data_IF_734506977159
#
_entry.id   IF_734506977159
#
_cell.length_a   1.000
_cell.length_b   1.000
_cell.length_c   1.000
_cell.angle_alpha   90.00
_cell.angle_beta   90.00
_cell.angle_gamma   90.00
#
_symmetry.space_group_name_H-M   'P 1'
#
loop_
_entity.id
_entity.type
_entity.pdbx_description
1 polymer ?
#
# COMPACT_ATOMS: atom_id res chain seq x y z
N UNK A 1 3.16 -9.73 17.13
CA UNK A 1 2.04 -10.00 16.23
C UNK A 1 2.10 -9.83 14.67
N UNK A 2 2.31 -8.78 14.43
CA UNK A 2 2.42 -8.25 13.03
C UNK A 2 4.16 -9.13 12.15
N UNK A 3 4.54 -9.01 12.69
CA UNK A 3 5.74 -10.21 12.23
C UNK A 3 5.31 -11.71 12.29
N UNK A 4 4.44 -12.37 12.53
CA UNK A 4 3.47 -13.71 13.15
C UNK A 4 4.13 -14.60 11.83
N UNK A 5 4.51 -15.82 12.12
CA UNK A 5 4.63 -16.66 11.22
C UNK A 5 3.45 -16.88 10.51
N UNK A 6 1.87 -16.84 11.50
CA UNK A 6 0.47 -17.26 11.17
C UNK A 6 0.00 -16.28 10.32
N UNK A 7 -0.44 -16.92 9.16
CA UNK A 7 -1.14 -15.78 8.45
C UNK A 7 -2.38 -15.02 8.69
N UNK A 8 -3.26 -15.70 8.99
CA UNK A 8 -4.31 -15.13 10.30
C UNK A 8 -4.10 -14.36 11.39
N UNK A 9 -2.83 -14.46 12.11
CA UNK A 9 -2.41 -13.59 13.11
C UNK A 9 -2.21 -12.04 12.37
N UNK A 10 -1.97 -11.77 11.15
CA UNK A 10 -1.32 -11.36 10.49
C UNK A 10 -2.34 -10.00 10.15
N UNK A 11 -3.46 -10.73 9.83
CA UNK A 11 -4.76 -10.36 8.84
C UNK A 11 -5.38 -9.41 10.45
N UNK A 12 -5.80 -10.77 11.28
CA UNK A 12 -6.14 -9.68 12.79
C UNK A 12 -5.52 -8.60 12.84
N UNK A 13 -4.15 -8.53 12.98
CA UNK A 13 -3.19 -7.05 13.78
C UNK A 13 -4.00 -6.18 13.22
N UNK A 14 -3.46 -5.88 11.60
CA UNK A 14 -3.84 -5.18 10.79
C UNK A 14 -5.44 -4.70 10.79
N UNK A 15 -6.55 -5.64 10.27
CA UNK A 15 -7.40 -5.28 10.74
C UNK A 15 -8.07 -4.61 12.28
N UNK A 16 -7.59 -5.27 13.57
CA UNK A 16 -8.12 -4.52 14.95
C UNK A 16 -7.23 -3.14 14.91
N UNK A 17 -6.27 -2.96 14.29
CA UNK A 17 -5.05 -1.54 14.45
C UNK A 17 -6.03 -0.51 13.29
N UNK A 18 -6.75 -1.00 12.21
CA UNK A 18 -7.13 -0.08 11.25
C UNK A 18 -7.90 1.21 11.80
N UNK A 19 -9.13 1.11 13.13
CA UNK A 19 -10.04 1.68 13.04
C UNK A 19 -8.92 3.21 13.53
N UNK A 20 -7.85 2.62 14.36
CA UNK A 20 -7.16 4.03 15.04
C UNK A 20 -6.19 4.27 13.89
N UNK A 21 -5.39 4.07 13.16
CA UNK A 21 -5.09 4.41 11.83
C UNK A 21 -6.42 5.15 11.07
N UNK A 22 -7.32 5.02 10.52
CA UNK A 22 -8.30 5.81 10.05
C UNK A 22 -8.65 6.91 10.86
N UNK A 23 -8.34 7.12 11.90
CA UNK A 23 -8.39 8.44 13.21
C UNK A 23 -7.38 9.27 12.78
N UNK A 24 -6.35 8.48 12.84
CA UNK A 24 -4.88 9.02 13.02
C UNK A 24 -3.81 9.03 11.74
N UNK A 25 -4.88 9.20 10.22
CA UNK A 25 -3.50 9.44 9.19
C UNK A 25 -2.69 9.77 9.62
N UNK A 26 -2.79 10.92 9.42
CA UNK A 26 -1.27 11.82 8.69
C UNK A 26 -0.37 10.73 9.94
N UNK A 27 -0.53 10.72 11.08
CA UNK A 27 0.16 10.36 12.00
C UNK A 27 0.67 9.18 11.94
N UNK A 28 0.02 8.54 11.59
CA UNK A 28 0.08 6.89 11.52
C UNK A 28 0.85 6.55 10.46
N UNK A 29 0.89 7.27 8.86
CA UNK A 29 1.57 7.46 7.84
C UNK A 29 3.00 7.78 8.42
N UNK A 30 3.27 8.87 8.86
CA UNK A 30 4.60 8.60 9.70
C UNK A 30 5.34 7.93 10.23
N UNK A 31 4.46 7.42 11.12
CA UNK A 31 5.21 5.88 12.06
C UNK A 31 5.56 4.71 11.02
N UNK A 32 4.34 4.42 10.71
CA UNK A 32 4.57 3.32 9.34
C UNK A 32 5.29 3.74 8.37
N UNK A 33 5.56 4.67 7.59
CA UNK A 33 7.17 5.38 7.03
C UNK A 33 8.41 4.79 7.39
N UNK A 34 8.56 4.49 8.78
CA UNK A 34 10.08 4.03 9.10
C UNK A 34 10.39 2.72 9.28
N UNK A 35 8.55 1.92 9.36
CA UNK A 35 8.31 0.36 9.45
C UNK A 35 9.20 0.38 8.06
N UNK A 36 8.48 0.84 6.65
CA UNK A 36 8.96 0.07 5.74
C UNK A 36 10.51 -0.18 5.05
N UNK A 37 11.23 0.07 6.44
CA UNK A 37 12.64 0.16 6.21
C UNK A 37 13.21 -1.67 6.79
N UNK A 38 12.16 -2.34 7.65
CA UNK A 38 12.51 -3.51 8.54
C UNK A 38 12.87 -4.36 7.51
N UNK A 39 13.47 -5.19 8.02
CA UNK A 39 14.07 -6.56 7.24
C UNK A 39 12.79 -7.73 6.88
N UNK A 40 11.86 -7.69 7.92
CA UNK A 40 11.29 -8.44 7.61
C UNK A 40 9.96 -7.83 7.46
N UNK A 41 9.60 -8.76 6.08
CA UNK A 41 9.09 -8.58 4.96
C UNK A 41 7.30 -8.62 5.23
N UNK A 42 6.68 -9.25 6.23
CA UNK A 42 5.45 -8.97 6.77
C UNK A 42 5.00 -7.67 7.59
N UNK A 43 6.60 -6.65 8.39
CA UNK A 43 6.07 -5.29 9.00
C UNK A 43 5.96 -4.39 7.78
N UNK A 44 7.08 -4.67 6.75
CA UNK A 44 6.89 -3.90 5.89
C UNK A 44 5.29 -4.17 4.65
N UNK A 45 4.89 -5.08 4.94
CA UNK A 45 3.27 -5.76 3.61
C UNK A 45 2.21 -5.13 4.84
N UNK A 46 2.65 -5.42 6.26
CA UNK A 46 1.77 -4.27 7.24
C UNK A 46 0.96 -2.64 7.29
N UNK A 47 2.32 -1.98 6.56
CA UNK A 47 2.38 -0.58 6.07
C UNK A 47 1.20 -0.78 4.80
N UNK A 48 1.66 -1.06 3.93
CA UNK A 48 0.84 -0.88 2.87
C UNK A 48 -0.85 -1.61 3.33
N UNK A 49 -1.35 -2.88 3.76
CA UNK A 49 -2.01 -3.17 4.04
C UNK A 49 -3.13 -2.47 4.79
N UNK A 50 -2.71 -2.22 6.29
CA UNK A 50 -3.38 -1.52 6.55
C UNK A 50 -4.13 0.12 6.64
N UNK A 51 -3.41 0.28 5.53
CA UNK A 51 -3.49 1.67 5.26
C UNK A 51 -3.92 1.71 3.96
N UNK A 52 -5.09 0.77 3.59
CA UNK A 52 -5.49 0.26 1.91
C UNK A 52 -6.60 1.61 1.99
N UNK A 53 -6.85 2.42 1.34
CA UNK A 53 -7.87 3.10 0.30
C UNK A 53 -9.32 2.62 0.86
N UNK A 54 -9.44 1.14 0.23
CA UNK A 54 -10.78 0.55 -0.43
C UNK A 54 -10.36 -1.02 0.47
N UNK A 55 -10.14 -0.93 1.61
CA UNK A 55 -10.28 -2.72 1.80
C UNK A 55 -11.72 -3.17 1.47
N UNK A 56 -12.02 -4.49 1.11
CA UNK A 56 -12.82 -5.03 0.50
C UNK A 56 -13.44 -5.33 2.54
N UNK A 57 -12.69 -6.00 3.04
CA UNK A 57 -13.13 -6.57 4.35
C UNK A 57 -13.59 -5.73 5.52
N UNK A 58 -12.99 -4.01 5.28
CA UNK A 58 -13.19 -3.38 6.14
C UNK A 58 -13.82 -1.79 5.58
N UNK A 59 -13.25 -0.67 6.62
CA UNK A 59 -14.17 0.25 6.38
C UNK A 59 -13.25 1.23 5.47
N UNK A 60 -13.47 1.64 4.86
CA UNK A 60 -12.49 2.59 3.23
C UNK A 60 -12.00 3.34 5.00
N UNK A 61 -10.89 4.28 4.49
CA UNK A 61 -10.56 5.24 5.40
C UNK A 61 -11.19 6.45 4.03
N UNK A 62 -11.32 7.16 4.51
CA UNK A 62 -11.87 8.05 3.33
C UNK A 62 -10.68 9.23 3.11
N UNK A 63 -10.20 9.52 4.16
CA UNK A 63 -9.09 10.67 3.69
C UNK A 63 -7.84 10.04 2.67
N UNK A 64 -7.96 8.87 2.81
CA UNK A 64 -6.65 8.03 1.85
C UNK A 64 -7.59 7.87 0.48
N UNK A 65 -8.51 7.49 0.29
CA UNK A 65 -9.48 7.77 -0.72
C UNK A 65 -9.58 9.20 -1.56
N UNK A 66 -9.53 10.38 -0.53
CA UNK A 66 -9.33 11.48 -1.31
C UNK A 66 -8.32 12.16 -1.91
N UNK A 67 -7.64 12.00 -0.70
CA UNK A 67 -6.07 12.31 -0.79
C UNK A 67 -4.86 11.57 -0.61
N UNK A 68 -4.68 10.60 -1.80
CA UNK A 68 -3.95 9.58 -1.38
C UNK A 68 -2.31 9.55 -1.66
N UNK A 69 -1.81 10.92 -2.09
CA UNK A 69 -0.88 11.29 -1.89
C UNK A 69 -0.02 11.96 -0.19
N UNK A 70 -0.86 11.30 0.98
CA UNK A 70 -0.84 11.39 2.08
C UNK A 70 0.35 10.08 2.41
N UNK A 71 0.17 8.96 1.68
CA UNK A 71 0.83 7.43 2.08
C UNK A 71 2.10 7.69 0.96
N UNK A 72 2.58 8.41 -0.19
CA UNK A 72 3.73 8.54 -0.70
C UNK A 72 5.08 8.25 -0.07
N UNK A 73 5.49 8.51 1.56
CA UNK A 73 6.59 8.26 2.21
C UNK A 73 6.27 6.38 2.18
N UNK A 74 5.14 5.85 2.51
CA UNK A 74 5.09 4.14 2.24
C UNK A 74 5.39 4.16 0.35
N UNK A 75 5.11 4.57 -0.11
CA UNK A 75 4.75 3.81 -1.00
C UNK A 75 6.05 4.05 -1.99
N UNK A 76 6.53 5.16 -1.79
CA UNK A 76 8.17 5.42 -2.28
C UNK A 76 9.09 4.40 -2.02
N UNK A 77 8.99 4.78 -0.46
CA UNK A 77 10.06 3.39 -0.30
C UNK A 77 10.03 1.72 -0.31
N UNK A 78 8.40 1.38 -0.74
CA UNK A 78 8.09 0.14 -0.90
C UNK A 78 8.26 -0.17 -2.90
N UNK A 79 8.68 0.65 -3.63
CA UNK A 79 8.25 0.70 -5.33
C UNK A 79 8.81 -0.41 -5.72
N UNK A 80 9.99 -0.95 -5.04
CA UNK A 80 11.40 -1.66 -5.67
C UNK A 80 11.19 -3.03 -5.16
N UNK A 81 10.20 -3.20 -3.60
CA UNK A 81 10.39 -4.13 -2.86
C UNK A 81 10.81 -5.51 -3.43
N UNK A 82 11.66 -6.46 -2.43
CA UNK A 82 12.62 -7.30 -3.00
C UNK A 82 11.33 -8.41 -2.98
N UNK A 83 10.47 -8.51 -1.85
CA UNK A 83 9.34 -9.32 -1.64
C UNK A 83 8.11 -9.48 -2.58
N UNK A 84 7.28 -10.42 -2.89
CA UNK A 84 6.47 -10.74 -4.12
C UNK A 84 5.42 -10.64 -2.81
N UNK A 85 5.32 -10.74 -1.76
CA UNK A 85 4.30 -10.78 -0.69
C UNK A 85 4.17 -8.88 -0.49
N UNK A 86 4.94 -8.21 -0.39
CA UNK A 86 4.79 -6.88 -0.50
C UNK A 86 4.67 -6.21 -1.32
N UNK A 87 5.36 -6.17 -2.26
CA UNK A 87 4.74 -5.89 -3.66
C UNK A 87 3.33 -6.11 -4.58
N UNK A 88 2.98 -7.32 -4.05
CA UNK A 88 1.60 -7.63 -4.09
C UNK A 88 0.30 -6.35 -3.56
N UNK A 89 0.61 -6.47 -2.42
CA UNK A 89 0.12 -5.30 -1.16
C UNK A 89 0.55 -4.03 -1.69
N UNK A 90 1.41 -3.41 -2.35
CA UNK A 90 1.90 -1.71 -2.62
C UNK A 90 1.02 -2.03 -3.83
N UNK A 91 1.12 -2.81 -4.68
CA UNK A 91 -0.05 -3.16 -6.26
C UNK A 91 -1.64 -2.94 -5.93
N UNK A 92 -1.77 -3.87 -5.03
CA UNK A 92 -3.25 -3.81 -4.72
C UNK A 92 -3.49 -2.71 -3.84
N UNK A 93 -3.26 -1.69 -3.31
CA UNK A 93 -3.12 -0.56 -2.37
C UNK A 93 -3.38 0.52 -3.43
N UNK A 94 -2.63 0.68 -4.81
CA UNK A 94 -2.17 1.45 -5.70
C UNK A 94 -3.75 1.30 -6.47
N UNK A 95 -4.23 0.11 -6.99
CA UNK A 95 -5.49 -0.18 -7.51
C UNK A 95 -6.65 0.09 -6.67
N UNK A 96 -6.38 0.30 -5.22
CA UNK A 96 -7.86 0.49 -4.52
C UNK A 96 -7.74 2.10 -5.11
N UNK A 97 -6.60 2.89 -4.79
CA UNK A 97 -6.50 4.45 -4.70
C UNK A 97 -7.34 4.33 -6.08
N UNK A 98 -6.78 3.82 -7.36
CA UNK A 98 -7.41 4.12 -8.72
C UNK A 98 -8.45 4.33 -9.00
N UNK A 99 -9.42 3.56 -8.37
CA UNK A 99 -10.82 3.54 -8.25
C UNK A 99 -11.60 5.13 -7.54
N UNK A 100 -10.84 5.72 -7.20
CA UNK A 100 -11.26 7.57 -6.91
C UNK A 100 -10.80 8.28 -7.57
N UNK A 101 -8.89 8.08 -7.34
CA UNK A 101 -7.90 9.01 -7.83
C UNK A 101 -7.08 8.42 -9.14
N UNK A 102 -7.96 8.15 -10.39
CA UNK A 102 -7.11 7.30 -11.20
C UNK A 102 -5.68 8.05 -12.04
N UNK A 103 -5.80 9.35 -11.85
CA UNK A 103 -4.74 9.84 -12.71
C UNK A 103 -4.11 10.24 -11.72
N UNK A 104 -3.80 10.47 -10.35
CA UNK A 104 -2.53 9.55 -8.89
C UNK A 104 -1.86 8.91 -8.96
N UNK A 105 -2.81 7.53 -10.04
CA UNK A 105 -2.27 6.28 -9.90
C UNK A 105 -1.34 6.16 -11.18
N UNK A 106 -1.64 7.00 -12.40
CA UNK A 106 -1.42 6.70 -13.27
C UNK A 106 -0.29 7.74 -12.99
N UNK A 107 -0.33 8.85 -13.09
CA UNK A 107 1.10 9.45 -12.92
C UNK A 107 2.68 9.24 -12.35
N UNK A 108 2.21 8.48 -10.84
CA UNK A 108 2.91 7.78 -9.95
C UNK A 108 3.08 6.58 -10.59
N UNK A 109 2.49 6.10 -11.62
CA UNK A 109 3.44 4.35 -12.41
C UNK A 109 4.15 4.71 -13.20
N UNK A 110 3.97 6.01 -13.99
CA UNK A 110 4.78 6.52 -14.52
C UNK A 110 5.95 6.99 -14.57
N UNK A 111 6.07 7.70 -13.47
CA UNK A 111 6.65 8.71 -12.99
C UNK A 111 8.10 7.28 -12.48
N UNK A 112 7.34 6.54 -11.79
CA UNK A 112 8.36 5.10 -11.33
C UNK A 112 9.04 4.60 -12.35
N UNK A 113 7.96 3.84 -13.51
CA UNK A 113 8.53 3.57 -14.58
C UNK A 113 9.49 4.21 -15.49
N UNK A 114 9.89 5.42 -15.32
CA UNK A 114 10.68 6.12 -15.87
C UNK A 114 11.99 6.48 -14.67
N UNK A 115 11.71 6.38 -13.32
CA UNK A 115 12.66 6.41 -12.69
C UNK A 115 13.73 5.09 -12.37
N UNK A 116 12.97 3.88 -12.35
CA UNK A 116 13.76 2.89 -11.70
C UNK A 116 12.56 1.32 -12.29
N UNK A 117 13.05 1.00 -13.59
CA UNK A 117 12.57 0.22 -14.50
C UNK A 117 12.98 -1.07 -14.21
N UNK A 118 12.37 -1.49 -12.74
CA UNK A 118 13.28 -2.80 -12.37
C UNK A 118 11.96 -3.66 -12.60
N UNK A 119 12.51 -5.39 -12.22
CA UNK A 119 11.38 -6.20 -12.63
C UNK A 119 10.04 -6.19 -11.79
N UNK A 120 10.77 -5.71 -10.33
CA UNK A 120 9.49 -5.68 -8.61
C UNK A 120 9.02 -4.44 -9.56
N UNK A 121 8.95 -3.58 -9.62
CA UNK A 121 8.17 -1.75 -10.05
C UNK A 121 7.51 -2.57 -11.17
N UNK A 122 7.76 -3.17 -12.22
CA UNK A 122 7.17 -3.38 -12.67
C UNK A 122 6.16 -4.42 -12.69
N UNK A 123 6.16 -5.39 -11.66
CA UNK A 123 5.16 -6.33 -11.43
C UNK A 123 3.99 -5.48 -10.37
N UNK A 124 4.53 -4.24 -9.86
CA UNK A 124 3.54 -3.36 -9.04
C UNK A 124 2.74 -2.58 -9.86
N UNK A 125 3.42 -1.92 -10.68
CA UNK A 125 2.76 -1.18 -12.00
C UNK A 125 1.93 -1.97 -12.73
N UNK A 126 1.83 -3.68 -12.74
CA UNK A 126 0.86 -4.01 -14.08
C UNK A 126 -0.41 -4.54 -13.03
N UNK A 127 -0.05 -4.44 -11.82
CA UNK A 127 -1.24 -4.81 -10.69
C UNK A 127 -1.73 -3.85 -10.43
N UNK A 128 -1.23 -2.51 -9.85
CA UNK A 128 -1.86 -1.05 -9.87
C UNK A 128 -2.66 -0.64 -10.82
N UNK A 129 -2.43 -1.19 -12.16
CA UNK A 129 -3.33 -0.66 -13.32
C UNK A 129 -4.15 -1.56 -13.89
N UNK A 130 -3.97 -2.52 -12.98
CA UNK A 130 -5.10 -4.03 -13.27
C UNK A 130 -6.44 -3.48 -13.58
N UNK A 131 -7.14 -2.61 -13.14
CA UNK A 131 -8.75 -2.08 -13.11
C UNK A 131 -8.95 -0.98 -14.11
N UNK A 132 -7.38 -0.17 -13.82
CA UNK A 132 -8.00 0.81 -15.31
C UNK A 132 -7.85 0.40 -16.74
N UNK A 133 -7.23 -0.67 -16.80
CA UNK A 133 -6.60 -1.33 -17.89
C UNK A 133 -8.32 -2.49 -18.88
N UNK A 134 -9.06 -2.36 -17.86
CA UNK A 134 -9.97 -3.33 -18.18
C UNK A 134 -11.40 -2.41 -18.10
N UNK A 135 -11.08 -1.05 -18.06
CA UNK A 135 -12.75 -0.19 -18.70
C UNK A 135 -12.11 0.24 -19.83
#
# INVERSE_FOLDING_TARGET
LIADNHFGVREVVWMALRPEIDKNVEQSIEILSSWTKSENENIRRFTTESTRPRGVWCKHIERLKKNPKIALPILENLKSDKSKYVQDSVGNWLNDASKSEPNFVIELCEKWKNELPTQETEKIIKRALGTINKK
#
